data_IF_412651976587
#
_entry.id   IF_412651976587
#
_cell.length_a   1.000
_cell.length_b   1.000
_cell.length_c   1.000
_cell.angle_alpha   90.00
_cell.angle_beta   90.00
_cell.angle_gamma   90.00
#
_symmetry.space_group_name_H-M   'P 1'
#
loop_
_entity.id
_entity.type
_entity.pdbx_description
1 polymer ?
#
# COMPACT_ATOMS: atom_id res chain seq x y z
N UNK A 1 -12.68 19.10 -6.90
CA UNK A 1 -13.31 18.14 -6.22
C UNK A 1 -13.23 16.95 -7.09
N UNK A 2 -13.24 17.05 -8.63
CA UNK A 2 -13.38 15.79 -9.25
C UNK A 2 -11.50 15.71 -9.44
N UNK A 3 -10.82 14.60 -8.59
CA UNK A 3 -9.58 14.21 -9.36
C UNK A 3 -10.19 12.58 -9.19
N UNK A 4 -10.24 12.14 -10.62
CA UNK A 4 -9.66 10.50 -10.61
C UNK A 4 -10.85 10.37 -11.67
N UNK A 5 -9.87 10.18 -12.65
CA UNK A 5 -10.70 9.66 -14.03
C UNK A 5 -10.56 8.29 -13.87
N UNK A 6 -11.73 7.65 -12.98
CA UNK A 6 -12.19 6.08 -12.85
C UNK A 6 -12.21 4.98 -14.21
N UNK A 7 -10.95 4.27 -14.52
CA UNK A 7 -10.75 3.42 -15.62
C UNK A 7 -11.15 2.36 -14.82
N UNK A 8 -11.92 1.31 -15.49
CA UNK A 8 -11.75 0.01 -15.37
C UNK A 8 -10.32 -0.69 -15.51
N UNK A 9 -10.18 -2.44 -15.38
CA UNK A 9 -8.67 -2.63 -15.96
C UNK A 9 -8.80 -2.62 -17.30
N UNK A 10 -7.84 -1.82 -18.00
CA UNK A 10 -7.56 -1.87 -19.33
C UNK A 10 -5.50 -1.96 -19.21
N UNK A 11 -5.81 -2.52 -20.67
CA UNK A 11 -4.61 -2.74 -21.24
C UNK A 11 -3.72 -1.47 -21.28
N UNK A 12 -2.68 -0.86 -20.84
CA UNK A 12 -1.93 0.47 -21.43
C UNK A 12 -1.11 -0.25 -22.84
N UNK A 13 -0.26 -1.55 -22.68
CA UNK A 13 0.29 -2.26 -23.51
C UNK A 13 -0.50 -3.69 -24.49
N UNK A 14 -0.49 -4.02 -25.62
CA UNK A 14 -1.14 -4.96 -25.95
C UNK A 14 -0.16 -5.56 -27.15
N UNK A 15 1.11 -6.16 -26.63
CA UNK A 15 2.03 -7.41 -27.74
C UNK A 15 3.33 -6.15 -27.98
N UNK A 16 3.23 -5.07 -26.64
CA UNK A 16 4.31 -4.18 -26.86
C UNK A 16 4.29 -3.23 -27.58
N UNK A 17 2.93 -3.24 -27.77
CA UNK A 17 2.39 -1.69 -28.80
C UNK A 17 1.60 -1.14 -28.05
N UNK A 18 1.91 0.25 -27.26
CA UNK A 18 0.95 1.12 -26.69
C UNK A 18 -0.75 1.17 -27.57
N UNK A 19 -1.68 1.15 -26.52
CA UNK A 19 -3.10 1.84 -26.60
C UNK A 19 -2.63 2.97 -26.71
N UNK A 20 -3.36 3.20 -28.15
CA UNK A 20 -2.68 5.15 -28.35
C UNK A 20 -3.97 5.53 -28.10
N UNK A 21 -5.58 5.19 -28.10
CA UNK A 21 -6.89 5.55 -27.87
C UNK A 21 -6.70 6.00 -26.38
N UNK A 22 -6.35 5.05 -25.31
CA UNK A 22 -6.44 5.16 -23.99
C UNK A 22 -5.36 5.90 -23.14
N UNK A 23 -4.08 6.04 -24.07
CA UNK A 23 -3.16 7.49 -23.80
C UNK A 23 -3.52 8.47 -24.21
N UNK A 24 -4.64 8.66 -25.54
CA UNK A 24 -4.81 10.09 -25.71
C UNK A 24 -5.98 10.30 -24.58
N UNK A 25 -6.95 9.29 -24.32
CA UNK A 25 -8.23 9.64 -23.35
C UNK A 25 -7.42 10.32 -22.04
N UNK A 26 -6.20 9.74 -21.29
CA UNK A 26 -5.61 9.60 -20.33
C UNK A 26 -5.22 11.76 -20.41
N UNK A 27 -4.10 11.48 -21.51
CA UNK A 27 -3.57 13.33 -21.67
C UNK A 27 -4.59 14.40 -21.56
N UNK A 28 -5.94 13.80 -22.43
CA UNK A 28 -6.73 15.34 -22.43
C UNK A 28 -7.48 15.36 -20.96
N UNK A 29 -7.76 14.16 -20.27
CA UNK A 29 -8.97 14.49 -19.06
C UNK A 29 -8.33 14.12 -17.87
N UNK A 30 -6.74 14.54 -17.51
CA UNK A 30 -6.01 14.50 -16.12
C UNK A 30 -5.69 15.96 -16.45
N UNK A 31 -5.61 16.52 -15.43
CA UNK A 31 -4.93 18.09 -14.68
C UNK A 31 -3.35 17.89 -15.58
N UNK A 32 -2.85 17.35 -15.11
CA UNK A 32 -1.25 17.05 -15.12
C UNK A 32 -0.68 16.02 -15.80
N UNK A 33 -1.06 15.83 -17.14
CA UNK A 33 -0.72 14.77 -18.15
C UNK A 33 0.75 14.13 -18.14
N UNK A 34 1.82 14.96 -18.41
CA UNK A 34 3.06 15.30 -18.98
C UNK A 34 3.51 13.85 -17.73
N UNK A 35 3.11 14.71 -16.23
CA UNK A 35 3.50 14.10 -14.77
C UNK A 35 3.18 12.55 -15.05
N UNK A 36 1.51 12.59 -15.42
CA UNK A 36 0.85 10.80 -14.96
C UNK A 36 1.71 10.17 -15.95
N UNK A 37 1.90 10.46 -17.04
CA UNK A 37 2.18 9.42 -18.14
C UNK A 37 4.01 9.33 -18.17
N UNK A 38 4.08 10.20 -17.37
CA UNK A 38 6.08 10.11 -16.94
C UNK A 38 5.82 8.78 -15.99
N UNK A 39 4.85 9.09 -14.99
CA UNK A 39 5.08 7.88 -14.12
C UNK A 39 4.44 6.46 -14.73
N UNK A 40 3.33 6.33 -15.00
CA UNK A 40 3.21 5.32 -16.33
C UNK A 40 4.13 4.58 -16.83
N UNK A 41 4.93 5.87 -17.69
CA UNK A 41 6.54 5.17 -18.16
C UNK A 41 7.75 4.63 -17.44
N UNK A 42 7.67 5.21 -16.11
CA UNK A 42 8.14 4.82 -15.23
C UNK A 42 8.43 3.39 -14.72
N UNK A 43 6.14 3.09 -14.26
CA UNK A 43 6.49 1.66 -13.64
C UNK A 43 6.37 1.23 -14.77
N UNK A 44 5.92 1.44 -16.09
CA UNK A 44 6.47 0.48 -16.88
C UNK A 44 8.00 -0.52 -16.96
N UNK A 45 8.81 0.85 -17.33
CA UNK A 45 10.41 0.39 -16.95
C UNK A 45 10.50 -0.56 -15.83
N UNK A 46 10.17 -0.05 -15.01
CA UNK A 46 10.33 -1.16 -13.60
C UNK A 46 10.01 -2.23 -13.63
N UNK A 47 8.83 -2.29 -14.59
CA UNK A 47 7.94 -3.78 -14.69
C UNK A 47 8.98 -4.94 -15.54
N UNK A 48 9.80 -3.83 -16.99
CA UNK A 48 10.53 -4.67 -17.93
C UNK A 48 12.31 -5.05 -16.84
N UNK A 49 12.57 -3.95 -16.44
CA UNK A 49 13.73 -4.06 -15.87
C UNK A 49 13.72 -5.67 -14.48
N UNK A 50 12.69 -5.18 -14.08
CA UNK A 50 12.44 -6.62 -12.70
C UNK A 50 12.42 -7.89 -13.57
N UNK A 51 11.50 -8.23 -14.70
CA UNK A 51 11.14 -9.12 -16.03
C UNK A 51 12.62 -9.90 -16.05
N UNK A 52 13.29 -8.79 -16.48
CA UNK A 52 14.49 -9.43 -17.08
C UNK A 52 15.56 -10.11 -15.46
N UNK A 53 15.61 -9.20 -14.81
CA UNK A 53 16.09 -9.47 -13.41
C UNK A 53 15.76 -11.13 -12.72
N UNK A 54 14.56 -11.38 -13.21
CA UNK A 54 13.97 -12.84 -12.63
C UNK A 54 14.34 -13.49 -13.42
N UNK A 55 13.56 -13.15 -14.82
CA UNK A 55 14.49 -14.30 -15.86
C UNK A 55 15.67 -14.85 -15.62
N UNK A 56 16.94 -14.02 -15.40
CA UNK A 56 18.28 -14.54 -14.89
C UNK A 56 18.57 -15.55 -13.81
N UNK A 57 17.79 -14.45 -12.88
CA UNK A 57 17.54 -15.74 -11.26
C UNK A 57 16.99 -17.54 -11.73
N UNK A 58 16.00 -17.43 -12.50
CA UNK A 58 15.58 -18.18 -13.22
C UNK A 58 16.37 -19.14 -14.01
N UNK A 59 17.25 -18.47 -14.62
CA UNK A 59 17.75 -19.57 -16.01
C UNK A 59 19.52 -19.84 -14.88
N UNK A 60 19.62 -19.16 -13.78
CA UNK A 60 20.65 -19.54 -13.02
C UNK A 60 20.08 -19.94 -12.09
N UNK A 61 19.67 -20.64 -11.23
CA UNK A 61 18.62 -21.40 -10.31
C UNK A 61 17.89 -22.16 -10.21
N UNK A 62 16.97 -22.47 -11.61
CA UNK A 62 15.56 -23.05 -11.72
C UNK A 62 14.19 -22.59 -10.99
N UNK A 63 13.49 -22.95 -11.64
CA UNK A 63 12.27 -22.50 -11.64
C UNK A 63 11.60 -23.44 -9.83
N UNK A 64 12.35 -24.66 -9.79
CA UNK A 64 12.27 -25.33 -8.57
C UNK A 64 11.99 -24.72 -7.32
N UNK A 65 14.00 -23.95 -7.58
CA UNK A 65 14.44 -23.73 -6.60
C UNK A 65 14.42 -22.19 -6.24
N UNK A 66 13.74 -21.33 -7.06
CA UNK A 66 13.20 -20.14 -6.92
C UNK A 66 12.29 -20.29 -5.98
N UNK A 67 10.98 -21.11 -6.47
CA UNK A 67 10.06 -21.30 -5.90
C UNK A 67 10.25 -21.31 -4.34
N UNK A 68 11.17 -22.41 -3.56
CA UNK A 68 12.04 -22.46 -2.51
C UNK A 68 12.47 -21.29 -1.49
N UNK A 69 13.13 -20.90 -2.51
CA UNK A 69 13.43 -19.49 -1.99
C UNK A 69 12.77 -18.26 -2.02
N UNK A 70 11.68 -18.03 -2.45
CA UNK A 70 11.08 -16.96 -2.29
C UNK A 70 9.81 -17.79 -1.12
N UNK A 71 9.43 -18.78 -1.04
CA UNK A 71 8.24 -18.93 0.23
C UNK A 71 9.82 -18.64 1.50
N UNK A 72 11.10 -19.22 1.72
CA UNK A 72 11.87 -18.96 2.83
C UNK A 72 11.99 -17.63 3.17
N UNK A 73 12.33 -16.75 1.87
CA UNK A 73 12.39 -15.44 2.12
C UNK A 73 11.46 -14.58 2.74
N UNK A 74 10.24 -15.17 2.54
CA UNK A 74 9.00 -14.67 2.98
C UNK A 74 8.94 -15.12 3.89
N UNK A 75 9.07 -16.63 4.54
CA UNK A 75 8.96 -16.79 5.88
C UNK A 75 10.19 -16.03 6.86
N UNK A 76 11.39 -15.94 6.66
CA UNK A 76 12.54 -15.10 7.37
C UNK A 76 11.81 -13.63 7.17
N UNK A 77 11.00 -13.13 6.85
CA UNK A 77 10.42 -11.44 6.71
C UNK A 77 9.78 -11.58 7.75
N UNK A 78 9.06 -12.24 7.74
CA UNK A 78 7.78 -12.71 8.81
C UNK A 78 8.18 -13.29 10.33
N UNK A 79 9.68 -13.55 9.87
CA UNK A 79 10.14 -14.49 11.40
C UNK A 79 11.23 -13.27 12.32
N UNK A 80 11.45 -12.04 11.20
CA UNK A 80 12.53 -11.31 11.86
C UNK A 80 11.26 -10.04 12.00
N UNK A 81 10.34 -9.97 11.47
CA UNK A 81 8.68 -8.89 11.80
C UNK A 81 8.10 -9.45 13.66
N UNK A 82 8.12 -10.30 13.40
CA UNK A 82 7.85 -11.23 14.87
C UNK A 82 8.91 -11.29 15.71
N UNK A 83 9.99 -10.99 15.65
CA UNK A 83 11.12 -11.13 16.39
C UNK A 83 10.83 -9.41 16.92
N UNK A 84 11.07 -8.90 16.35
CA UNK A 84 10.73 -6.81 16.51
C UNK A 84 9.79 -7.09 17.56
N UNK A 85 8.74 -7.32 17.26
CA UNK A 85 7.21 -6.89 17.60
C UNK A 85 7.56 -7.88 19.20
N UNK A 86 8.29 -8.64 19.37
CA UNK A 86 8.06 -9.09 20.45
C UNK A 86 9.26 -8.11 21.46
N UNK A 87 9.76 -7.41 20.76
CA UNK A 87 10.62 -6.34 21.92
C UNK A 87 10.00 -5.22 22.55
N UNK A 88 8.51 -5.17 22.04
CA UNK A 88 7.37 -4.24 22.03
C UNK A 88 6.99 -4.29 22.97
N UNK A 89 6.08 -3.46 24.05
CA UNK A 89 5.42 -4.11 25.34
C UNK A 89 4.12 -4.66 25.07
N UNK A 90 3.50 -5.21 25.00
CA UNK A 90 2.31 -5.88 25.29
C UNK A 90 1.49 -4.82 25.80
N UNK A 91 0.44 -4.35 24.66
CA UNK A 91 -0.97 -3.94 25.63
C UNK A 91 -1.79 -3.21 24.30
N UNK A 92 -2.43 -1.65 24.61
CA UNK A 92 -3.39 -1.30 23.87
C UNK A 92 -2.84 0.29 23.77
N UNK A 93 -2.35 0.78 22.56
CA UNK A 93 -2.32 1.94 22.34
C UNK A 93 -3.10 2.55 21.45
N UNK A 94 -3.35 4.19 21.94
CA UNK A 94 -4.91 4.58 21.07
C UNK A 94 -4.02 6.32 21.05
N UNK A 95 -4.69 6.72 20.10
CA UNK A 95 -3.98 7.56 19.32
C UNK A 95 -5.08 8.66 18.57
N UNK A 96 -5.36 9.41 18.45
CA UNK A 96 -6.30 10.63 17.71
C UNK A 96 -5.99 11.56 17.10
N UNK A 97 -5.60 11.46 15.30
CA UNK A 97 -5.09 12.70 15.37
C UNK A 97 -6.33 13.18 14.21
N UNK A 98 -6.44 14.85 13.39
CA UNK A 98 -7.20 15.09 13.04
C UNK A 98 -6.73 15.74 11.59
N UNK A 99 -7.41 16.32 10.94
CA UNK A 99 -7.56 16.75 9.65
C UNK A 99 -8.51 17.98 9.37
N UNK A 100 -7.62 18.88 9.17
CA UNK A 100 -8.36 20.38 9.64
C UNK A 100 -10.01 20.51 9.14
N UNK A 101 -9.87 20.35 7.72
CA UNK A 101 -10.99 20.27 6.86
C UNK A 101 -10.91 19.05 5.81
N UNK A 102 -12.56 19.45 4.97
CA UNK A 102 -12.54 18.39 3.56
C UNK A 102 -12.67 19.71 2.50
N UNK A 103 -12.34 21.23 2.88
CA UNK A 103 -12.63 22.05 1.90
C UNK A 103 -14.06 22.06 1.58
N UNK A 104 -14.96 21.89 2.74
CA UNK A 104 -16.50 22.25 2.36
C UNK A 104 -16.97 22.21 3.76
N UNK A 105 -16.11 23.11 4.57
CA UNK A 105 -16.41 23.49 5.83
C UNK A 105 -17.06 22.28 7.01
N UNK A 106 -16.56 21.11 7.00
CA UNK A 106 -16.81 20.13 7.62
C UNK A 106 -15.50 20.00 8.05
N UNK A 107 -15.23 20.02 9.51
CA UNK A 107 -13.84 19.82 10.38
C UNK A 107 -13.90 20.03 11.55
N UNK A 108 -12.98 20.01 12.14
CA UNK A 108 -11.94 18.81 12.33
C UNK A 108 -12.52 17.54 12.24
N UNK A 109 -11.79 17.07 11.50
CA UNK A 109 -11.75 15.35 10.63
C UNK A 109 -11.46 14.05 11.66
N UNK A 110 -11.54 13.81 12.62
CA UNK A 110 -11.05 12.55 13.89
C UNK A 110 -10.79 11.34 12.76
N UNK A 111 -9.34 11.06 12.89
CA UNK A 111 -8.32 9.86 12.58
C UNK A 111 -8.44 9.26 14.03
N UNK A 112 -9.02 7.73 13.92
CA UNK A 112 -8.71 7.08 15.43
C UNK A 112 -8.12 6.06 14.97
N UNK A 113 -6.64 5.76 15.74
CA UNK A 113 -5.63 4.54 15.76
C UNK A 113 -5.55 4.05 17.15
N UNK A 114 -6.42 2.68 17.39
CA UNK A 114 -5.76 1.44 18.18
C UNK A 114 -4.73 0.44 17.47
N UNK A 115 -3.71 0.12 18.16
CA UNK A 115 -2.56 -0.35 18.13
C UNK A 115 -2.92 -1.12 19.34
N UNK A 116 -2.94 -2.97 18.83
CA UNK A 116 -2.97 -4.17 20.12
C UNK A 116 -1.88 -4.31 19.73
N UNK A 117 -0.86 -4.42 20.78
CA UNK A 117 0.14 -5.63 20.38
C UNK A 117 0.33 -6.90 21.08
N UNK A 118 0.10 -8.26 20.92
CA UNK A 118 0.07 -8.82 21.29
C UNK A 118 1.05 -10.09 20.80
N UNK A 119 1.82 -10.10 22.23
CA UNK A 119 3.26 -10.59 21.70
C UNK A 119 4.12 -10.46 20.56
N UNK A 120 3.53 -11.49 19.43
CA UNK A 120 4.49 -11.23 18.44
C UNK A 120 3.78 -10.89 16.71
N UNK A 121 2.60 -10.13 17.53
CA UNK A 121 1.74 -9.90 16.47
C UNK A 121 0.72 -8.91 16.81
N UNK A 122 0.19 -7.69 16.03
CA UNK A 122 0.00 -6.43 15.69
C UNK A 122 -1.50 -6.16 15.04
N UNK A 123 -2.23 -5.94 16.03
CA UNK A 123 -3.61 -5.62 15.17
C UNK A 123 -3.85 -4.01 15.60
N UNK A 124 -4.15 -3.71 14.14
CA UNK A 124 -4.52 -1.94 14.00
C UNK A 124 -5.71 -2.06 13.69
N UNK A 125 -6.95 -0.85 14.10
CA UNK A 125 -8.25 -0.73 14.42
C UNK A 125 -8.21 0.75 13.96
N UNK A 126 -8.56 1.10 13.11
CA UNK A 126 -9.18 2.72 13.19
C UNK A 126 -10.99 2.62 13.45
N UNK A 127 -11.38 2.03 13.94
CA UNK A 127 -12.56 2.30 14.68
C UNK A 127 -12.30 3.37 15.48
N UNK A 128 -13.92 4.56 15.25
CA UNK A 128 -14.06 5.70 15.77
C UNK A 128 -13.41 6.63 14.62
N UNK A 129 -12.78 6.49 13.55
CA UNK A 129 -12.29 7.50 13.08
C UNK A 129 -13.58 7.97 11.83
N UNK A 130 -13.81 9.12 11.26
CA UNK A 130 -14.46 9.91 10.78
C UNK A 130 -15.39 8.87 9.94
N UNK A 131 -16.79 9.23 9.33
CA UNK A 131 -17.23 8.71 8.27
C UNK A 131 -17.00 9.03 7.49
N UNK A 132 -16.81 8.72 5.85
CA UNK A 132 -16.27 9.35 4.62
C UNK A 132 -17.23 10.75 4.20
N UNK A 133 -16.70 12.22 3.69
CA UNK A 133 -16.28 12.86 3.73
C UNK A 133 -16.32 13.69 2.07
N UNK A 134 -17.42 14.57 2.07
CA UNK A 134 -17.62 15.18 0.65
C UNK A 134 -16.40 15.62 -0.44
N UNK A 135 -15.37 16.05 0.60
CA UNK A 135 -14.14 16.11 0.25
C UNK A 135 -13.32 15.29 -0.31
N UNK A 136 -12.30 15.65 -1.71
CA UNK A 136 -11.77 14.43 -2.27
C UNK A 136 -10.06 14.22 -1.16
N UNK A 137 -10.84 13.78 0.27
CA UNK A 137 -10.11 13.44 0.97
C UNK A 137 -10.04 11.95 1.73
N UNK A 138 -11.17 11.39 1.15
CA UNK A 138 -10.98 10.21 1.61
C UNK A 138 -10.02 8.75 0.92
N UNK A 139 -9.95 7.64 1.57
CA UNK A 139 -8.83 6.84 1.07
C UNK A 139 -9.32 5.47 1.30
N UNK A 140 -9.15 5.09 0.02
CA UNK A 140 -9.26 3.13 -0.01
C UNK A 140 -8.51 3.02 1.14
N UNK A 141 -9.20 1.95 1.39
CA UNK A 141 -8.65 0.48 2.56
C UNK A 141 -7.41 0.04 2.06
N UNK A 142 -6.89 -0.32 0.66
CA UNK A 142 -5.62 -0.26 0.12
C UNK A 142 -4.58 0.93 0.42
N UNK A 143 -4.71 1.91 0.23
CA UNK A 143 -4.11 3.18 0.73
C UNK A 143 -3.62 3.08 2.32
N UNK A 144 -4.88 3.08 2.94
CA UNK A 144 -4.87 2.91 4.60
C UNK A 144 -4.21 1.79 5.16
N UNK A 145 -4.17 0.68 4.53
CA UNK A 145 -3.14 -0.45 4.61
C UNK A 145 -1.62 -0.18 4.44
N UNK A 146 -1.27 0.21 3.01
CA UNK A 146 -0.15 0.70 2.93
C UNK A 146 0.55 2.04 3.73
N UNK A 147 -0.12 2.76 4.36
CA UNK A 147 0.07 3.74 5.07
C UNK A 147 0.32 3.09 6.37
N UNK A 148 -0.12 2.06 6.66
CA UNK A 148 0.09 1.72 8.45
C UNK A 148 1.25 0.63 8.30
N UNK A 149 1.18 0.37 7.11
CA UNK A 149 2.44 -0.93 7.06
C UNK A 149 3.83 0.14 7.16
N UNK A 150 3.66 1.52 5.83
CA UNK A 150 4.69 2.70 6.02
C UNK A 150 5.41 3.11 7.34
N UNK A 151 3.88 3.32 8.54
CA UNK A 151 3.96 4.08 9.38
C UNK A 151 5.25 2.20 10.41
N UNK A 152 4.42 1.35 10.56
CA UNK A 152 5.09 0.63 11.34
C UNK A 152 6.68 -0.50 10.87
N UNK A 153 7.12 -0.08 9.60
CA UNK A 153 8.10 -0.18 8.65
C UNK A 153 9.23 0.93 9.26
N UNK A 154 8.70 1.91 9.26
CA UNK A 154 9.74 2.72 10.21
C UNK A 154 10.15 2.75 11.57
N UNK A 155 9.13 1.77 12.64
CA UNK A 155 9.36 1.85 13.32
C UNK A 155 10.17 0.12 13.92
N UNK A 156 10.03 -0.72 12.46
CA UNK A 156 11.07 -1.95 12.45
C UNK A 156 12.56 -1.54 12.24
N UNK A 157 13.47 -2.37 12.86
CA UNK A 157 14.63 -2.11 12.44
C UNK A 157 15.06 -2.33 10.71
N UNK A 158 16.16 -1.74 10.62
CA UNK A 158 16.65 -2.02 9.08
C UNK A 158 16.99 -3.08 8.68
N UNK A 159 17.32 -4.11 9.48
CA UNK A 159 17.56 -5.36 9.15
C UNK A 159 16.44 -6.75 8.57
N UNK A 160 15.36 -6.15 8.65
CA UNK A 160 13.98 -6.60 8.02
C UNK A 160 13.79 -6.69 6.65
N UNK A 161 13.98 -7.34 5.82
CA UNK A 161 13.59 -7.36 4.35
C UNK A 161 12.06 -6.83 3.87
N UNK A 162 12.19 -5.99 3.07
CA UNK A 162 10.94 -5.19 2.68
C UNK A 162 10.60 -6.47 1.63
N UNK A 163 9.53 -7.46 2.24
CA UNK A 163 8.78 -8.71 1.40
C UNK A 163 7.38 -8.82 2.65
N UNK A 164 6.74 -9.20 1.41
CA UNK A 164 5.16 -9.65 1.36
C UNK A 164 4.80 -10.40 2.94
N UNK A 165 6.31 -11.10 3.63
CA UNK A 165 6.07 -11.89 4.63
C UNK A 165 5.94 -10.97 5.60
N UNK A 166 6.53 -9.69 5.70
CA UNK A 166 6.18 -8.62 7.17
C UNK A 166 4.95 -8.58 7.54
N UNK A 167 3.83 -8.70 6.61
CA UNK A 167 2.58 -8.32 6.88
C UNK A 167 1.69 -9.21 7.23
N UNK A 168 2.22 -10.30 7.71
CA UNK A 168 1.49 -12.04 8.07
C UNK A 168 1.07 -11.97 9.52
N UNK A 169 1.77 -10.94 9.87
CA UNK A 169 1.85 -10.74 11.59
C UNK A 169 1.31 -9.41 12.08
N UNK A 170 0.35 -8.39 10.69
CA UNK A 170 -0.20 -7.52 11.18
C UNK A 170 -1.56 -7.52 10.41
N UNK A 171 -2.28 -7.68 11.42
CA UNK A 171 -3.52 -7.18 10.97
C UNK A 171 -4.19 -5.79 11.06
N UNK A 172 -4.67 -5.09 9.77
CA UNK A 172 -5.15 -3.74 10.00
C UNK A 172 -6.54 -3.90 9.64
N UNK A 173 -7.27 -2.99 10.14
CA UNK A 173 -9.07 -2.87 9.89
C UNK A 173 -9.04 -1.43 9.90
N UNK A 174 -10.64 -1.02 9.17
CA UNK A 174 -11.28 -0.09 9.11
C UNK A 174 -12.36 0.36 8.59
N UNK A 175 -13.36 0.59 9.54
CA UNK A 175 -15.06 0.71 9.31
C UNK A 175 -15.43 1.04 8.20
N UNK A 176 -16.07 -0.10 7.16
CA UNK A 176 -16.61 0.40 5.95
C UNK A 176 -17.47 1.62 6.06
N UNK A 177 -17.38 2.59 5.07
CA UNK A 177 -18.03 3.90 4.99
C UNK A 177 -17.18 5.10 6.01
N UNK A 178 -16.40 4.66 6.22
CA UNK A 178 -15.30 5.46 7.04
C UNK A 178 -14.39 6.51 5.97
N UNK A 179 -13.92 7.62 6.53
CA UNK A 179 -12.65 8.01 5.94
C UNK A 179 -11.50 7.20 5.11
N UNK A 180 -11.29 6.33 6.10
CA UNK A 180 -10.17 4.94 5.44
C UNK A 180 -10.65 4.15 4.99
N UNK A 181 -11.92 3.66 4.81
CA UNK A 181 -12.46 3.13 3.58
C UNK A 181 -13.64 2.84 3.57
N UNK A 182 -13.90 4.18 2.40
CA UNK A 182 -14.95 4.92 1.72
C UNK A 182 -15.79 3.85 0.98
#
# INVERSE_FOLDING_TARGET
FQEGLRIPPLKLYAKGKPDRSLFALLRTNVRLPDMLLGDLAAQLATCNVGERAFVKLLDKYGVETMGVYFNALLDYGERLTRAAIREWPNGRYQFTDYIDDDGFDQGPIPIDCTIEVQDDHLVVDFEGSSPQVKGAINCTLSYTKSSTYLGIRCALGREVPNNAGIYRCIDITAPIGSILNP
#
